data_IF_785891281054
#
_entry.id   IF_785891281054
#
_cell.length_a   1.000
_cell.length_b   1.000
_cell.length_c   1.000
_cell.angle_alpha   90.00
_cell.angle_beta   90.00
_cell.angle_gamma   90.00
#
_symmetry.space_group_name_H-M   'P 1'
#
loop_
_entity.id
_entity.type
_entity.pdbx_description
1 polymer ?
#
# COMPACT_ATOMS: atom_id res chain seq x y z
N UNK A 1 -27.70 5.81 5.13
CA UNK A 1 -27.50 6.62 3.71
C UNK A 1 -26.07 6.90 5.15
N UNK A 2 -25.18 6.08 4.31
CA UNK A 2 -23.99 5.80 5.20
C UNK A 2 -22.78 6.89 5.08
N UNK A 3 -22.14 7.07 6.38
CA UNK A 3 -21.37 7.75 7.11
C UNK A 3 -19.52 6.55 6.90
N UNK A 4 -19.32 6.07 5.29
CA UNK A 4 -18.78 4.86 5.38
C UNK A 4 -17.04 5.61 4.90
N UNK A 5 -16.42 6.70 5.14
CA UNK A 5 -14.86 6.85 5.02
C UNK A 5 -14.07 7.87 5.71
N UNK A 6 -14.15 7.98 6.86
CA UNK A 6 -13.34 8.94 7.78
C UNK A 6 -12.50 7.50 8.94
N UNK A 7 -10.95 8.22 8.12
CA UNK A 7 -9.68 7.57 9.30
C UNK A 7 -8.76 6.73 8.61
N UNK A 8 -8.09 6.73 7.84
CA UNK A 8 -6.35 5.96 8.05
C UNK A 8 -5.60 6.70 8.93
N UNK A 9 -5.58 8.30 9.71
CA UNK A 9 -4.29 8.82 10.45
C UNK A 9 -3.66 8.76 11.30
N UNK A 10 -4.41 7.57 12.47
CA UNK A 10 -4.07 7.64 13.95
C UNK A 10 -2.98 7.34 13.87
N UNK A 11 -1.83 5.78 13.25
CA UNK A 11 -1.12 5.43 12.62
C UNK A 11 0.37 6.64 13.30
N UNK A 12 0.15 7.36 12.36
CA UNK A 12 1.44 8.66 12.24
C UNK A 12 1.82 9.31 13.02
N UNK A 13 0.64 9.19 14.61
CA UNK A 13 1.32 10.53 15.43
C UNK A 13 1.80 10.15 16.60
N UNK A 14 1.75 8.14 16.73
CA UNK A 14 2.03 7.56 17.46
C UNK A 14 3.69 7.38 16.85
N UNK A 15 3.95 7.01 15.82
CA UNK A 15 5.12 6.79 14.67
C UNK A 15 6.50 8.04 14.81
N UNK A 16 5.76 9.36 15.26
CA UNK A 16 6.66 10.55 15.14
C UNK A 16 7.30 10.89 16.54
N UNK A 17 6.67 10.32 17.30
CA UNK A 17 7.10 10.52 18.80
C UNK A 17 6.77 11.52 19.52
N UNK A 18 5.65 12.13 19.37
CA UNK A 18 4.51 13.33 19.90
C UNK A 18 3.52 12.82 21.03
N UNK A 19 4.37 11.72 21.32
CA UNK A 19 3.03 11.38 22.70
C UNK A 19 4.12 10.56 23.67
N UNK A 20 3.94 11.55 24.77
CA UNK A 20 5.00 11.15 26.06
C UNK A 20 4.16 10.17 26.63
N UNK A 21 4.07 8.70 26.22
CA UNK A 21 3.97 7.93 27.32
C UNK A 21 4.51 6.96 27.29
N UNK A 22 5.85 6.47 27.65
CA UNK A 22 6.09 5.17 27.98
C UNK A 22 4.90 4.75 28.87
N UNK A 23 4.35 3.35 28.44
CA UNK A 23 3.58 2.36 28.88
C UNK A 23 3.17 1.18 28.05
N UNK A 24 3.15 -0.04 27.74
CA UNK A 24 2.73 -1.20 27.25
C UNK A 24 1.91 -1.63 27.40
N UNK A 25 0.57 -1.18 28.09
CA UNK A 25 -0.35 -1.59 28.40
C UNK A 25 -1.62 -1.21 27.81
N UNK A 26 -2.00 -2.07 27.45
CA UNK A 26 -3.67 -2.40 26.45
C UNK A 26 -4.04 -1.28 25.22
N UNK A 27 -3.70 -1.42 24.45
CA UNK A 27 -4.27 -0.94 22.65
C UNK A 27 -5.48 -0.87 22.71
N UNK A 28 -6.07 -1.76 24.00
CA UNK A 28 -7.79 -1.14 23.38
C UNK A 28 -8.55 -0.48 23.88
N UNK A 29 -8.36 -0.39 24.99
CA UNK A 29 -9.01 0.60 25.68
C UNK A 29 -8.45 2.41 25.48
N UNK A 30 -7.29 2.18 24.74
CA UNK A 30 -6.83 3.96 24.82
C UNK A 30 -7.49 4.55 23.68
N UNK A 31 -7.62 3.80 22.60
CA UNK A 31 -8.39 4.36 21.14
C UNK A 31 -9.46 3.80 20.62
N UNK A 32 -10.60 4.26 20.96
CA UNK A 32 -11.72 3.20 21.18
C UNK A 32 -12.34 3.35 19.60
N UNK A 33 -12.22 4.70 19.06
CA UNK A 33 -12.26 5.43 17.82
C UNK A 33 -11.69 5.18 16.59
N UNK A 34 -10.38 4.77 16.91
CA UNK A 34 -9.21 3.79 15.79
C UNK A 34 -9.47 2.23 15.84
N UNK A 35 -9.80 1.81 16.65
CA UNK A 35 -10.32 -0.02 16.50
C UNK A 35 -11.38 0.20 16.07
N UNK A 36 -12.30 1.13 15.72
CA UNK A 36 -13.34 1.15 15.17
C UNK A 36 -13.53 1.58 13.77
N UNK A 37 -12.54 2.48 13.82
CA UNK A 37 -12.52 3.05 11.87
C UNK A 37 -11.53 1.73 11.47
N UNK A 38 -10.46 0.98 11.88
CA UNK A 38 -9.64 -0.14 11.46
C UNK A 38 -10.68 -1.20 11.08
N UNK A 39 -11.60 -1.72 12.20
CA UNK A 39 -12.44 -2.73 11.95
C UNK A 39 -13.59 -2.09 10.40
N UNK A 40 -14.20 -1.02 10.47
CA UNK A 40 -14.64 0.10 9.46
C UNK A 40 -13.86 -0.18 8.12
N UNK A 41 -12.51 -0.14 7.89
CA UNK A 41 -11.50 0.05 6.82
C UNK A 41 -11.57 -1.48 6.59
N UNK A 42 -11.52 -2.40 7.18
CA UNK A 42 -11.52 -4.09 7.00
C UNK A 42 -12.68 -4.64 6.62
N UNK A 43 -13.87 -3.95 7.35
CA UNK A 43 -15.06 -4.62 6.50
C UNK A 43 -15.59 -4.28 5.24
N UNK A 44 -14.50 -3.53 3.97
CA UNK A 44 -14.14 -2.87 3.21
C UNK A 44 -13.42 -4.20 2.64
N UNK A 45 -11.98 -4.89 3.17
CA UNK A 45 -11.43 -5.99 2.65
C UNK A 45 -12.11 -7.05 2.90
N UNK A 46 -12.55 -8.02 2.24
CA UNK A 46 -12.65 -9.11 2.06
C UNK A 46 -11.42 -10.54 2.13
N UNK A 47 -11.38 -11.55 2.68
CA UNK A 47 -10.63 -12.64 2.09
C UNK A 47 -11.13 -13.27 1.04
N UNK A 48 -10.80 -12.52 -0.52
CA UNK A 48 -10.49 -13.02 -1.73
C UNK A 48 -10.49 -14.72 -2.22
N UNK A 49 -11.30 -15.60 -2.92
CA UNK A 49 -10.79 -16.69 -3.10
C UNK A 49 -9.36 -17.09 -3.44
N UNK A 50 -8.85 -18.22 -3.19
CA UNK A 50 -7.32 -18.74 -3.31
C UNK A 50 -7.53 -18.95 -4.93
N UNK A 51 -6.51 -18.34 -5.35
CA UNK A 51 -6.28 -17.82 -7.51
C UNK A 51 -4.55 -17.90 -7.43
N UNK A 52 -4.49 -18.69 -8.81
CA UNK A 52 -2.83 -18.65 -9.46
C UNK A 52 -2.61 -17.09 -9.75
N UNK A 53 -1.39 -17.14 -9.82
CA UNK A 53 -1.16 -16.17 -11.26
C UNK A 53 -1.75 -15.34 -12.55
N UNK A 54 -2.17 -16.99 -13.11
CA UNK A 54 -2.89 -16.98 -14.39
C UNK A 54 -4.44 -16.24 -13.91
N UNK A 55 -5.27 -16.63 -13.35
CA UNK A 55 -6.40 -16.35 -13.05
C UNK A 55 -6.64 -14.91 -12.35
N UNK A 56 -5.64 -14.37 -11.77
CA UNK A 56 -5.43 -13.20 -11.29
C UNK A 56 -5.20 -12.26 -12.83
N UNK A 57 -4.63 -12.46 -13.58
CA UNK A 57 -3.96 -12.01 -14.66
C UNK A 57 -5.49 -11.98 -15.32
N UNK A 58 -5.94 -13.02 -15.71
CA UNK A 58 -6.82 -13.01 -16.56
C UNK A 58 -8.46 -12.23 -16.14
N UNK A 59 -8.58 -12.07 -14.76
CA UNK A 59 -9.43 -11.29 -14.10
C UNK A 59 -8.98 -9.97 -14.33
N UNK A 60 -8.12 -9.64 -14.32
CA UNK A 60 -7.59 -8.16 -14.17
C UNK A 60 -7.89 -7.71 -15.45
N UNK A 61 -7.16 -8.06 -16.54
CA UNK A 61 -7.23 -8.25 -18.09
C UNK A 61 -8.71 -8.18 -18.94
N UNK A 62 -10.00 -8.90 -18.00
CA UNK A 62 -11.10 -8.35 -18.55
C UNK A 62 -11.72 -7.86 -17.67
N UNK A 63 -11.68 -7.19 -16.68
CA UNK A 63 -11.83 -5.97 -15.94
C UNK A 63 -11.41 -4.48 -16.80
N UNK A 64 -10.51 -4.47 -17.07
CA UNK A 64 -9.68 -3.28 -17.98
C UNK A 64 -10.22 -3.04 -19.40
N UNK A 65 -10.54 -4.16 -19.85
CA UNK A 65 -11.54 -4.70 -21.10
C UNK A 65 -12.61 -4.28 -21.06
N UNK A 66 -13.18 -4.42 -20.04
CA UNK A 66 -14.87 -3.69 -19.69
C UNK A 66 -15.12 -2.35 -19.85
N UNK A 67 -14.30 -1.74 -19.00
CA UNK A 67 -14.14 -0.69 -18.87
C UNK A 67 -13.61 0.64 -19.70
N UNK A 68 -12.68 -0.52 -20.15
CA UNK A 68 -11.94 0.29 -21.45
C UNK A 68 -11.72 -0.47 -22.29
N UNK A 69 -12.92 -0.56 -23.26
CA UNK A 69 -12.79 -1.60 -24.68
C UNK A 69 -12.07 -0.94 -25.70
N UNK A 70 -11.87 0.05 -25.68
CA UNK A 70 -11.04 1.00 -26.69
C UNK A 70 -9.93 0.97 -26.34
N UNK A 71 -9.50 0.47 -25.04
CA UNK A 71 -8.23 1.52 -24.63
C UNK A 71 -8.54 2.55 -23.50
N UNK A 72 -7.76 2.60 -22.48
CA UNK A 72 -7.78 3.70 -21.81
C UNK A 72 -6.81 4.99 -21.36
N UNK A 73 -6.48 5.64 -21.91
CA UNK A 73 -5.08 6.37 -21.42
C UNK A 73 -5.19 6.58 -19.87
N UNK A 74 -4.01 7.04 -19.77
CA UNK A 74 -3.53 7.04 -18.25
C UNK A 74 -4.57 8.11 -17.49
N UNK A 75 -4.58 9.20 -18.21
CA UNK A 75 -5.81 10.39 -18.04
C UNK A 75 -7.41 10.03 -17.71
N UNK A 76 -7.11 8.89 -18.96
CA UNK A 76 -8.89 8.97 -18.75
C UNK A 76 -9.10 7.29 -17.55
N UNK A 77 -8.28 6.77 -17.20
CA UNK A 77 -8.18 5.47 -15.97
C UNK A 77 -8.56 6.73 -14.64
N UNK A 78 -7.23 7.66 -14.70
CA UNK A 78 -6.82 8.64 -13.45
C UNK A 78 -8.51 9.24 -12.96
N UNK A 79 -8.75 9.69 -14.31
CA UNK A 79 -10.28 10.51 -14.43
C UNK A 79 -11.25 9.92 -14.07
N UNK A 80 -11.68 8.43 -14.62
CA UNK A 80 -12.53 7.55 -13.99
C UNK A 80 -12.32 6.94 -12.48
N UNK A 81 -11.16 6.96 -12.05
CA UNK A 81 -10.92 6.53 -10.79
C UNK A 81 -11.59 7.67 -9.66
N UNK A 82 -11.09 8.70 -10.24
CA UNK A 82 -11.20 9.59 -9.08
C UNK A 82 -12.83 10.22 -9.00
N UNK A 83 -13.54 10.20 -10.21
CA UNK A 83 -15.29 10.07 -10.81
C UNK A 83 -15.83 9.20 -9.46
N UNK A 84 -15.03 7.25 -9.54
CA UNK A 84 -15.87 7.02 -8.71
C UNK A 84 -16.10 7.60 -7.31
N UNK A 85 -14.29 7.50 -6.66
CA UNK A 85 -14.05 8.21 -5.47
C UNK A 85 -14.98 9.10 -4.81
N UNK A 86 -14.76 10.34 -5.73
CA UNK A 86 -15.82 11.48 -5.67
C UNK A 86 -17.24 11.64 -5.17
N UNK A 87 -17.85 10.89 -6.30
CA UNK A 87 -19.34 10.45 -6.57
C UNK A 87 -19.95 10.10 -5.88
N UNK A 88 -18.94 8.64 -5.55
CA UNK A 88 -19.75 7.38 -4.33
C UNK A 88 -21.14 7.10 -4.56
N UNK A 89 -21.05 6.77 -6.35
CA UNK A 89 -22.16 6.08 -6.69
C UNK A 89 -22.42 4.37 -7.33
N UNK A 90 -21.09 3.97 -7.34
CA UNK A 90 -21.23 2.90 -7.60
C UNK A 90 -20.44 2.36 -6.62
N UNK A 91 -20.12 0.77 -6.78
CA UNK A 91 -19.43 0.47 -5.40
C UNK A 91 -18.44 -0.55 -6.81
N UNK A 92 -17.38 -0.40 -6.60
CA UNK A 92 -16.23 -1.15 -7.42
C UNK A 92 -15.78 -2.24 -6.76
N UNK A 93 -15.31 -3.50 -6.95
CA UNK A 93 -14.92 -4.51 -5.88
C UNK A 93 -13.64 -4.51 -6.77
N UNK A 94 -12.38 -4.73 -6.17
CA UNK A 94 -11.06 -5.24 -6.71
C UNK A 94 -10.22 -5.94 -5.94
N UNK A 95 -9.60 -6.83 -6.48
CA UNK A 95 -8.45 -8.53 -6.21
C UNK A 95 -7.59 -6.95 -6.28
N UNK A 96 -6.85 -7.25 -4.96
CA UNK A 96 -4.95 -7.01 -4.83
C UNK A 96 -4.80 -8.36 -3.68
N UNK A 97 -3.31 -8.21 -4.28
CA UNK A 97 -2.58 -9.32 -2.98
C UNK A 97 -1.20 -8.52 -2.47
N UNK A 98 -0.69 -8.83 -1.58
CA UNK A 98 0.87 -8.17 -0.58
C UNK A 98 1.62 -10.22 -0.77
N UNK A 99 2.44 -10.73 -0.88
CA UNK A 99 2.98 -11.91 -1.00
C UNK A 99 4.58 -11.52 -0.44
N UNK A 100 4.45 -12.35 0.67
CA UNK A 100 5.53 -12.91 1.57
C UNK A 100 6.65 -13.41 0.01
N UNK A 101 7.59 -12.14 -0.37
CA UNK A 101 8.71 -12.83 -1.56
C UNK A 101 10.01 -13.73 -1.22
N UNK A 102 9.79 -13.34 0.22
CA UNK A 102 10.39 -14.49 0.92
C UNK A 102 11.62 -14.99 0.55
N UNK A 103 12.71 -16.31 0.94
CA UNK A 103 13.81 -17.26 0.19
C UNK A 103 13.49 -17.70 -1.31
N UNK A 104 11.94 -17.53 -1.80
CA UNK A 104 11.55 -18.48 -3.04
C UNK A 104 11.89 -17.36 -3.94
N UNK A 105 12.14 -17.21 -5.33
CA UNK A 105 12.43 -17.23 -6.66
C UNK A 105 11.50 -16.09 -7.22
N UNK A 106 10.47 -15.42 -6.08
CA UNK A 106 8.95 -14.92 -6.39
C UNK A 106 10.01 -13.15 -7.21
N UNK A 107 9.36 -12.63 -8.04
CA UNK A 107 10.00 -11.42 -8.48
C UNK A 107 11.15 -10.85 -9.32
N UNK A 108 12.12 -10.98 -8.28
CA UNK A 108 13.69 -10.98 -8.47
C UNK A 108 14.48 -12.36 -8.49
N UNK A 109 15.75 -12.25 -9.05
CA UNK A 109 16.97 -13.41 -8.65
C UNK A 109 16.94 -13.75 -7.51
N UNK A 110 16.96 -15.02 -6.85
CA UNK A 110 17.45 -15.52 -5.20
C UNK A 110 19.01 -15.78 -5.37
N UNK A 111 19.37 -16.35 -6.40
CA UNK A 111 20.94 -16.75 -5.98
C UNK A 111 21.88 -15.78 -7.03
N UNK A 112 22.76 -15.37 -6.39
CA UNK A 112 23.98 -14.57 -6.96
C UNK A 112 24.35 -14.69 -7.99
N UNK A 113 24.76 -16.26 -8.46
CA UNK A 113 24.76 -16.54 -10.03
C UNK A 113 24.05 -16.92 -10.71
N UNK A 114 22.83 -16.56 -10.53
CA UNK A 114 21.42 -16.48 -11.49
C UNK A 114 21.58 -14.65 -12.32
N UNK A 115 21.14 -14.61 -13.82
CA UNK A 115 21.07 -13.16 -14.19
C UNK A 115 20.48 -12.06 -13.36
N UNK A 116 21.40 -11.13 -12.80
CA UNK A 116 20.69 -9.92 -12.02
C UNK A 116 20.81 -10.54 -10.57
N UNK A 117 21.09 -11.40 -10.07
CA UNK A 117 20.96 -11.63 -8.66
C UNK A 117 22.03 -10.96 -7.66
N UNK A 118 23.45 -10.63 -8.12
CA UNK A 118 23.77 -9.96 -7.22
C UNK A 118 23.90 -8.34 -7.60
N UNK A 119 23.29 -8.19 -8.54
CA UNK A 119 23.14 -6.56 -8.92
C UNK A 119 22.28 -5.86 -7.88
N UNK A 120 23.03 -4.50 -7.56
CA UNK A 120 22.38 -3.66 -6.45
C UNK A 120 21.00 -3.36 -6.21
N UNK A 121 20.61 -2.82 -7.52
CA UNK A 121 18.82 -3.05 -7.29
C UNK A 121 18.37 -3.67 -7.50
N UNK A 122 18.34 -5.45 -7.17
CA UNK A 122 17.47 -6.40 -6.75
C UNK A 122 17.32 -5.80 -5.31
N UNK A 123 15.86 -5.79 -5.25
CA UNK A 123 15.22 -5.77 -3.72
C UNK A 123 15.39 -6.93 -2.96
N UNK A 124 15.58 -8.24 -3.18
CA UNK A 124 15.99 -9.12 -2.35
C UNK A 124 17.68 -9.02 -1.82
N UNK A 125 18.62 -8.42 -2.45
CA UNK A 125 19.48 -8.33 -1.75
C UNK A 125 19.63 -6.68 -1.45
N UNK A 126 19.44 -5.43 -1.54
CA UNK A 126 19.26 -4.05 -1.45
C UNK A 126 19.88 -3.43 -0.18
N UNK A 127 18.99 -4.26 0.74
CA UNK A 127 19.40 -4.10 2.41
C UNK A 127 20.41 -4.30 2.71
N UNK A 128 21.68 -5.45 1.87
CA UNK A 128 22.73 -6.05 2.18
C UNK A 128 23.80 -4.68 2.01
N UNK A 129 23.39 -3.98 0.67
CA UNK A 129 24.32 -3.12 0.07
C UNK A 129 25.54 -2.28 1.45
N UNK A 130 27.01 -2.35 1.03
CA UNK A 130 27.40 -1.39 1.58
C UNK A 130 26.47 0.18 1.89
N UNK A 131 26.97 0.35 2.90
CA UNK A 131 26.21 2.21 3.62
C UNK A 131 24.73 1.90 4.17
N UNK A 132 24.08 0.30 3.72
CA UNK A 132 22.68 0.24 4.41
C UNK A 132 22.33 0.04 5.20
N UNK A 133 21.67 0.99 6.18
CA UNK A 133 21.53 0.58 7.53
C UNK A 133 20.87 -0.51 7.86
N UNK A 134 20.24 -1.25 6.76
CA UNK A 134 19.02 -1.55 7.64
C UNK A 134 19.96 -3.70 7.02
N UNK A 135 21.22 -3.69 6.63
CA UNK A 135 22.29 -4.02 6.94
C UNK A 135 22.25 -4.93 8.47
N UNK A 136 22.39 -4.37 9.21
CA UNK A 136 22.08 -4.62 10.66
C UNK A 136 21.25 -5.43 11.02
N UNK A 137 20.19 -5.11 10.58
CA UNK A 137 18.96 -6.15 10.88
C UNK A 137 18.43 -7.38 9.95
N UNK A 138 17.63 -7.93 11.00
CA UNK A 138 17.46 -9.68 10.14
C UNK A 138 16.39 -10.32 9.41
N UNK A 139 16.06 -10.98 9.31
CA UNK A 139 14.88 -10.89 7.77
C UNK A 139 13.67 -10.15 8.77
N UNK A 140 12.96 -8.84 8.06
CA UNK A 140 11.56 -8.59 9.04
C UNK A 140 11.22 -7.95 7.17
N UNK A 141 10.16 -9.15 7.57
CA UNK A 141 8.63 -8.44 6.13
C UNK A 141 8.43 -7.07 5.34
N UNK A 142 8.44 -6.74 4.52
CA UNK A 142 8.14 -5.20 4.27
C UNK A 142 9.31 -4.75 4.59
N UNK A 143 10.76 -4.57 5.18
CA UNK A 143 11.57 -3.91 5.21
C UNK A 143 13.03 -4.68 4.66
N UNK A 144 13.58 -5.74 5.21
CA UNK A 144 14.51 -6.11 4.79
C UNK A 144 14.33 -7.61 4.07
N UNK A 145 12.84 -7.96 3.92
CA UNK A 145 12.50 -8.63 2.94
C UNK A 145 11.47 -8.21 2.38
N UNK A 146 11.78 -8.34 0.66
CA UNK A 146 10.64 -7.36 -0.11
C UNK A 146 9.27 -8.13 0.07
N UNK A 147 8.54 -7.55 -0.33
CA UNK A 147 6.96 -8.18 -0.90
C UNK A 147 6.45 -7.89 -2.13
N UNK A 148 5.99 -8.61 -2.48
CA UNK A 148 5.37 -9.10 -4.16
C UNK A 148 3.61 -8.48 -3.95
N UNK A 149 3.85 -7.48 -4.47
CA UNK A 149 2.23 -6.73 -4.57
C UNK A 149 1.52 -6.96 -6.40
N UNK A 150 0.47 -7.69 -6.45
CA UNK A 150 -0.23 -7.51 -7.68
C UNK A 150 -1.63 -7.03 -7.18
N UNK A 151 -2.00 -6.13 -8.43
CA UNK A 151 -3.14 -5.76 -8.65
C UNK A 151 -4.05 -5.32 -9.75
N UNK A 152 -5.00 -4.80 -9.32
CA UNK A 152 -5.58 -4.66 -11.13
C UNK A 152 -6.36 -3.01 -11.16
N UNK A 153 -6.87 -2.80 -12.25
CA UNK A 153 -7.87 -1.36 -12.47
C UNK A 153 -8.38 -1.55 -11.40
N UNK A 154 -8.01 0.06 -10.68
CA UNK A 154 -8.29 0.84 -9.57
C UNK A 154 -8.06 -0.37 -8.17
N UNK A 155 -6.88 -0.83 -7.92
CA UNK A 155 -6.43 -1.38 -6.93
C UNK A 155 -5.50 -0.01 -6.20
N UNK A 156 -5.89 -0.42 -5.25
CA UNK A 156 -5.48 1.57 -4.28
C UNK A 156 -4.77 1.02 -3.38
N UNK A 157 -3.71 2.03 -2.73
CA UNK A 157 -2.83 2.02 -1.53
C UNK A 157 -3.07 3.18 -1.49
N UNK A 158 -3.52 3.43 0.06
CA UNK A 158 -4.07 4.55 0.85
C UNK A 158 -2.96 5.55 1.02
N UNK A 159 -2.95 6.43 1.31
CA UNK A 159 -2.10 7.63 2.10
C UNK A 159 -1.47 6.79 2.86
N UNK A 160 0.41 6.43 2.93
CA UNK A 160 1.09 6.16 3.84
C UNK A 160 2.74 6.45 3.69
N UNK A 161 3.06 6.77 5.28
CA UNK A 161 4.04 6.97 4.97
C UNK A 161 5.22 6.09 6.25
N UNK A 162 6.40 5.84 5.73
CA UNK A 162 7.39 5.07 6.85
C UNK A 162 6.85 5.22 7.87
N UNK A 163 6.90 4.16 8.90
CA UNK A 163 6.86 4.42 10.34
C UNK A 163 8.37 5.48 10.83
N UNK A 164 9.71 5.16 10.21
CA UNK A 164 10.80 5.06 10.60
C UNK A 164 11.41 6.32 9.83
N UNK A 165 10.05 6.78 9.06
CA UNK A 165 10.65 7.77 7.87
C UNK A 165 11.75 7.46 6.94
N UNK A 166 11.70 6.00 6.40
CA UNK A 166 12.71 5.53 5.36
C UNK A 166 12.15 5.72 4.06
N UNK A 167 12.92 5.62 3.13
CA UNK A 167 12.79 5.48 1.85
C UNK A 167 11.86 4.62 1.48
N UNK A 168 11.04 4.68 0.42
CA UNK A 168 10.15 3.74 -0.12
C UNK A 168 10.58 3.42 -1.77
N UNK A 169 10.94 1.95 -1.68
CA UNK A 169 11.42 1.61 -3.03
C UNK A 169 10.50 0.19 -3.28
N UNK A 170 9.93 0.56 -4.73
CA UNK A 170 9.07 -0.22 -5.17
C UNK A 170 9.72 -0.76 -6.76
N UNK A 171 9.36 -1.91 -7.84
CA UNK A 171 9.93 -2.14 -8.70
C UNK A 171 8.94 -3.11 -9.67
N UNK A 172 8.24 -2.38 -10.31
CA UNK A 172 7.06 -2.73 -11.51
C UNK A 172 7.95 -3.73 -12.27
N UNK A 173 7.45 -5.23 -11.78
CA UNK A 173 8.04 -6.29 -12.80
C UNK A 173 7.33 -6.50 -14.17
N UNK A 174 6.03 -6.13 -14.29
CA UNK A 174 4.98 -6.50 -15.35
C UNK A 174 3.79 -6.09 -15.31
N UNK A 175 3.70 -5.82 -15.82
CA UNK A 175 1.49 -4.86 -16.22
C UNK A 175 1.23 -3.28 -16.65
N UNK A 176 0.27 -3.10 -16.13
CA UNK A 176 0.07 -1.55 -16.70
C UNK A 176 0.64 -0.54 -15.87
N UNK A 177 0.52 0.51 -16.32
CA UNK A 177 1.16 1.85 -15.49
C UNK A 177 0.49 1.81 -14.13
N UNK A 178 1.33 2.08 -12.89
CA UNK A 178 0.67 2.60 -11.64
C UNK A 178 0.66 4.33 -11.94
N UNK A 179 -0.48 4.67 -11.25
CA UNK A 179 -0.44 6.18 -10.63
C UNK A 179 0.34 6.27 -9.53
N UNK A 180 1.16 7.29 -9.00
CA UNK A 180 1.34 7.50 -7.95
C UNK A 180 1.25 8.93 -7.29
N UNK A 181 0.79 9.29 -5.91
CA UNK A 181 0.38 10.89 -5.61
C UNK A 181 1.80 10.96 -4.55
N UNK A 182 2.61 11.49 -4.42
CA UNK A 182 3.39 12.09 -3.81
C UNK A 182 3.24 13.58 -2.83
N UNK A 183 3.34 13.62 -1.63
CA UNK A 183 3.46 14.76 -0.89
C UNK A 183 5.28 15.25 -0.43
N UNK A 184 5.61 16.29 -0.84
CA UNK A 184 6.81 16.09 -0.08
C UNK A 184 7.00 16.47 1.56
N UNK A 185 8.38 15.97 1.94
CA UNK A 185 7.91 15.87 3.41
C UNK A 185 7.94 17.52 4.04
N UNK A 186 8.00 18.31 3.61
CA UNK A 186 7.90 19.56 3.60
C UNK A 186 6.42 20.33 3.94
N UNK A 187 5.99 19.13 3.16
CA UNK A 187 4.35 19.91 3.10
C UNK A 187 3.66 18.67 4.04
N UNK A 188 3.87 17.68 4.22
CA UNK A 188 3.91 16.56 5.49
C UNK A 188 2.85 16.80 6.29
N UNK A 189 3.29 18.21 7.35
CA UNK A 189 2.78 18.15 8.28
C UNK A 189 1.11 19.46 8.00
N UNK A 190 1.05 20.13 6.78
CA UNK A 190 0.35 20.49 5.94
C UNK A 190 -1.00 19.83 5.58
N UNK A 191 -0.52 18.98 4.70
CA UNK A 191 -1.11 17.85 4.37
C UNK A 191 -1.86 16.93 5.62
N UNK A 192 -1.22 16.49 6.84
CA UNK A 192 -1.90 15.92 8.08
C UNK A 192 -2.79 16.62 8.53
N UNK A 193 -3.23 18.19 8.55
CA UNK A 193 -3.88 18.74 9.24
C UNK A 193 -5.03 19.02 8.13
N UNK A 194 -4.66 18.86 7.00
CA UNK A 194 -6.23 19.24 5.90
C UNK A 194 -6.54 17.62 6.02
N UNK A 195 -6.04 16.60 5.96
CA UNK A 195 -6.72 15.46 6.16
C UNK A 195 -7.84 15.29 7.68
N UNK A 196 -7.19 16.36 8.63
CA UNK A 196 -7.77 16.45 9.79
C UNK A 196 -8.80 17.15 9.68
N UNK A 197 -8.59 18.11 8.87
CA UNK A 197 -9.71 18.78 9.02
C UNK A 197 -10.95 18.58 7.96
N UNK A 198 -10.97 17.91 6.88
CA UNK A 198 -11.73 17.42 5.67
C UNK A 198 -12.11 15.68 6.06
N UNK A 199 -11.68 15.08 7.30
CA UNK A 199 -12.02 13.67 7.72
C UNK A 199 -11.93 13.53 9.19
N UNK A 200 -12.52 14.11 9.95
CA UNK A 200 -12.40 14.47 11.20
C UNK A 200 -12.62 13.30 12.33
N UNK A 201 -12.00 12.84 12.42
CA UNK A 201 -12.52 11.56 13.66
C UNK A 201 -13.49 12.03 14.84
N UNK A 202 -14.62 11.92 14.86
CA UNK A 202 -15.93 11.91 15.23
C UNK A 202 -15.17 12.33 17.31
N UNK A 203 -15.86 13.37 17.56
CA UNK A 203 -15.46 13.64 18.92
C UNK A 203 -15.99 12.47 19.84
#
# INVERSE_FOLDING_TARGET
MVERAANPLHRQKRLLGESDSSDEEDDEERYPHLIKALKEAEECITRSLHMNLHTIKRIANNTFKKHFPRGGAITEVEDSYWSYVLLRSEHVCVNSASIDAGPEGYGFAKNEDEPYGSHPWNLKTLSKNNGNVLRLLGPVLGLTVPTLHLGMLYSTSCWHRDPHGLPWMEYMHQGSSKIWYGISDQESERFRQAVEILCPTSR
#
